data_IF_839452043666
#
_entry.id   IF_839452043666
#
_cell.length_a   1.000
_cell.length_b   1.000
_cell.length_c   1.000
_cell.angle_alpha   90.00
_cell.angle_beta   90.00
_cell.angle_gamma   90.00
#
_symmetry.space_group_name_H-M   'P 1'
#
loop_
_entity.id
_entity.type
_entity.pdbx_description
1 polymer ?
#
# COMPACT_ATOMS: atom_id res chain seq x y z
N UNK A 1 4.50 35.45 10.13
CA UNK A 1 5.30 34.42 10.74
C UNK A 1 6.09 33.29 9.64
N UNK A 2 7.11 33.81 9.71
CA UNK A 2 7.91 32.63 9.20
C UNK A 2 9.55 32.29 9.49
N UNK A 3 9.26 30.94 10.42
CA UNK A 3 10.44 30.55 10.82
C UNK A 3 10.01 28.98 11.48
N UNK A 4 9.55 28.18 10.87
CA UNK A 4 9.62 26.53 11.21
C UNK A 4 10.59 25.96 10.13
N UNK A 5 12.11 26.36 10.46
CA UNK A 5 12.80 26.13 9.65
C UNK A 5 12.98 24.43 9.14
N UNK A 6 13.56 24.13 7.88
CA UNK A 6 14.12 23.10 7.52
C UNK A 6 15.35 22.48 8.89
N UNK A 7 14.33 21.45 9.12
CA UNK A 7 15.49 20.35 9.45
C UNK A 7 16.92 20.25 8.57
N UNK A 8 17.65 20.39 8.92
CA UNK A 8 19.11 20.61 8.49
C UNK A 8 18.74 19.12 7.85
N UNK A 9 18.60 19.01 6.46
CA UNK A 9 19.33 17.90 5.70
C UNK A 9 20.42 17.01 6.40
N UNK A 10 20.81 16.52 6.34
CA UNK A 10 22.45 16.31 6.43
C UNK A 10 22.65 15.55 4.82
N UNK A 11 23.24 16.11 3.64
CA UNK A 11 23.54 15.48 2.53
C UNK A 11 24.13 14.31 2.62
N UNK A 12 24.75 13.43 3.49
CA UNK A 12 25.91 12.44 3.26
C UNK A 12 24.36 11.50 4.02
N UNK A 13 23.53 11.71 4.40
CA UNK A 13 22.96 10.59 4.63
C UNK A 13 21.36 10.47 3.29
N UNK A 14 21.35 11.55 2.85
CA UNK A 14 20.48 11.58 1.79
C UNK A 14 21.55 10.72 0.77
N UNK A 15 22.64 10.90 0.10
CA UNK A 15 23.63 10.09 -0.71
C UNK A 15 23.63 8.34 -0.25
N UNK A 16 23.68 8.20 1.15
CA UNK A 16 23.92 7.15 1.80
C UNK A 16 22.63 6.47 1.56
N UNK A 17 21.48 6.96 1.34
CA UNK A 17 20.16 6.02 1.30
C UNK A 17 20.35 5.82 -0.40
N UNK A 18 20.45 7.05 -0.92
CA UNK A 18 20.27 6.48 -1.74
C UNK A 18 20.98 5.79 -2.86
N UNK A 19 22.36 5.35 -2.00
CA UNK A 19 23.68 4.56 -2.57
C UNK A 19 22.62 3.41 -2.10
N UNK A 20 22.42 3.01 -0.89
CA UNK A 20 21.36 1.71 -0.25
C UNK A 20 20.34 1.75 -1.68
N UNK A 21 19.29 2.55 -1.79
CA UNK A 21 18.67 2.07 -2.83
C UNK A 21 18.65 1.86 -4.30
N UNK A 22 20.18 2.45 -4.48
CA UNK A 22 20.25 1.83 -5.81
C UNK A 22 21.03 0.24 -5.64
N UNK A 23 21.75 -0.16 -5.17
CA UNK A 23 22.14 -1.18 -4.21
C UNK A 23 21.27 -1.88 -4.29
N UNK A 24 20.15 -1.93 -3.41
CA UNK A 24 18.50 -3.03 -4.34
C UNK A 24 18.57 -3.31 -5.31
N UNK A 25 17.93 -2.15 -5.82
CA UNK A 25 17.19 -1.72 -7.14
C UNK A 25 18.48 -2.43 -8.07
N UNK A 26 19.83 -1.92 -8.28
CA UNK A 26 20.33 -3.65 -9.03
C UNK A 26 19.95 -5.10 -8.72
N UNK A 27 20.03 -4.99 -7.55
CA UNK A 27 19.72 -6.58 -7.43
C UNK A 27 18.48 -6.80 -7.81
N UNK A 28 17.17 -6.11 -8.29
CA UNK A 28 16.00 -6.59 -9.11
C UNK A 28 16.09 -6.19 -10.64
N UNK A 29 17.20 -5.78 -11.15
CA UNK A 29 16.90 -5.00 -12.04
C UNK A 29 16.87 -6.35 -13.01
N UNK A 30 16.79 -7.33 -13.18
CA UNK A 30 17.03 -8.78 -14.05
C UNK A 30 15.63 -8.84 -14.16
N UNK A 31 14.65 -8.35 -12.90
CA UNK A 31 13.26 -8.60 -13.25
C UNK A 31 12.59 -7.49 -13.94
N UNK A 32 12.92 -6.62 -13.23
CA UNK A 32 12.27 -5.09 -13.61
C UNK A 32 12.19 -4.69 -15.19
N UNK A 33 13.24 -5.06 -15.99
CA UNK A 33 13.49 -4.97 -17.04
C UNK A 33 12.14 -5.82 -18.11
N UNK A 34 11.64 -7.02 -17.74
CA UNK A 34 10.67 -8.13 -17.89
C UNK A 34 9.98 -7.05 -18.75
N UNK A 35 9.32 -7.06 -20.20
CA UNK A 35 8.06 -6.59 -20.31
C UNK A 35 6.80 -7.32 -19.31
N UNK A 36 5.56 -6.49 -19.19
CA UNK A 36 4.64 -6.37 -18.61
C UNK A 36 4.00 -7.68 -19.24
N UNK A 37 4.07 -7.79 -20.50
CA UNK A 37 3.30 -9.12 -21.19
C UNK A 37 3.96 -10.42 -20.32
N UNK A 38 5.00 -10.67 -19.88
CA UNK A 38 5.65 -11.61 -19.19
C UNK A 38 5.14 -11.99 -17.55
N UNK A 39 4.04 -11.17 -17.44
CA UNK A 39 3.36 -10.77 -16.35
C UNK A 39 2.42 -12.55 -15.57
N UNK A 40 2.15 -12.64 -16.50
CA UNK A 40 1.43 -13.89 -16.38
C UNK A 40 1.94 -15.05 -15.98
N UNK A 41 3.41 -15.33 -16.66
CA UNK A 41 4.25 -16.49 -16.44
C UNK A 41 4.82 -16.37 -15.37
N UNK A 42 5.49 -14.95 -14.67
CA UNK A 42 6.38 -14.62 -13.95
C UNK A 42 5.42 -15.33 -12.74
N UNK A 43 6.60 -15.76 -11.45
CA UNK A 43 6.23 -16.05 -9.86
C UNK A 43 5.71 -14.89 -9.63
N UNK A 44 5.00 -15.07 -8.44
CA UNK A 44 4.39 -13.82 -7.45
C UNK A 44 5.57 -12.79 -6.65
N UNK A 45 6.59 -13.92 -6.64
CA UNK A 45 7.95 -13.06 -6.07
C UNK A 45 8.85 -12.35 -7.02
N UNK A 46 8.58 -13.13 -8.59
CA UNK A 46 9.43 -12.32 -9.59
C UNK A 46 8.04 -11.03 -9.76
N UNK A 47 6.90 -10.78 -9.41
CA UNK A 47 5.95 -9.94 -10.22
C UNK A 47 5.90 -8.85 -9.05
N UNK A 48 6.30 -9.30 -7.60
CA UNK A 48 6.56 -8.09 -6.32
C UNK A 48 8.27 -7.55 -6.77
N UNK A 49 9.31 -8.25 -7.13
CA UNK A 49 10.31 -8.05 -7.76
C UNK A 49 9.98 -6.37 -8.78
N UNK A 50 9.32 -7.41 -9.97
CA UNK A 50 9.65 -6.07 -11.05
C UNK A 50 8.50 -5.02 -10.68
N UNK A 51 7.31 -5.35 -9.56
CA UNK A 51 6.92 -4.24 -9.29
C UNK A 51 7.87 -3.00 -8.61
N UNK A 52 8.18 -3.53 -7.33
CA UNK A 52 9.08 -2.60 -6.55
C UNK A 52 10.20 -1.30 -7.88
N UNK A 53 10.97 -2.52 -8.66
CA UNK A 53 11.64 -1.98 -9.85
C UNK A 53 11.23 -0.52 -10.54
N UNK A 54 10.14 -1.17 -11.06
CA UNK A 54 9.24 -0.48 -12.18
C UNK A 54 8.70 1.17 -10.93
N UNK A 55 8.52 1.21 -10.05
CA UNK A 55 8.43 2.13 -9.65
C UNK A 55 9.24 3.06 -9.10
N UNK A 56 10.28 2.05 -9.02
CA UNK A 56 11.90 3.11 -8.71
C UNK A 56 12.62 3.50 -9.77
N UNK A 57 12.77 2.56 -11.09
CA UNK A 57 13.50 3.04 -12.09
C UNK A 57 12.80 3.35 -12.91
N UNK A 58 11.42 2.63 -13.56
CA UNK A 58 10.75 2.79 -14.95
C UNK A 58 9.06 3.17 -14.37
N UNK A 59 9.05 4.09 -13.46
CA UNK A 59 7.76 5.07 -13.33
C UNK A 59 6.93 5.53 -13.89
N UNK A 60 7.57 6.54 -15.18
CA UNK A 60 7.25 6.72 -16.19
C UNK A 60 6.37 5.83 -17.05
N UNK A 61 7.09 5.01 -17.51
CA UNK A 61 6.35 3.72 -18.65
C UNK A 61 5.18 3.33 -17.65
N UNK A 62 5.63 2.74 -16.49
CA UNK A 62 5.00 2.27 -15.33
C UNK A 62 3.48 2.66 -14.79
N UNK A 63 3.18 3.83 -15.36
CA UNK A 63 2.41 5.05 -14.52
C UNK A 63 1.58 4.94 -16.15
N UNK A 64 1.90 4.60 -17.23
CA UNK A 64 1.21 4.18 -18.54
C UNK A 64 0.43 3.17 -18.36
N UNK A 65 0.34 2.59 -17.49
CA UNK A 65 -0.33 0.66 -17.27
C UNK A 65 -1.48 1.30 -15.94
N UNK A 66 -1.30 3.12 -15.56
CA UNK A 66 -2.69 2.81 -14.53
C UNK A 66 -2.80 2.22 -13.19
N UNK A 67 -1.17 2.03 -13.20
CA UNK A 67 -0.89 0.76 -11.43
C UNK A 67 -2.07 1.04 -10.71
N UNK A 68 -2.73 0.05 -9.86
CA UNK A 68 -3.06 -0.11 -8.90
C UNK A 68 -3.07 -0.94 -7.89
N UNK A 69 -2.42 -1.08 -6.62
CA UNK A 69 -2.23 -1.84 -6.01
C UNK A 69 -3.21 -2.39 -4.74
N UNK A 70 -3.29 -3.34 -4.86
CA UNK A 70 -5.02 -3.72 -4.59
C UNK A 70 -4.71 -5.27 -2.89
N UNK A 71 -4.51 -4.63 -1.42
CA UNK A 71 -4.42 -5.61 -0.45
C UNK A 71 -6.16 -5.81 -0.35
N UNK A 72 -6.16 -7.03 -0.49
CA UNK A 72 -7.17 -8.05 -0.29
C UNK A 72 -7.06 -8.40 1.60
N UNK A 73 -7.72 -7.60 2.28
CA UNK A 73 -8.01 -7.98 3.68
C UNK A 73 -8.31 -9.43 3.87
N UNK A 74 -7.86 -10.33 4.55
CA UNK A 74 -8.28 -11.75 5.03
C UNK A 74 -8.34 -12.42 6.39
N UNK A 75 -7.54 -11.39 7.10
CA UNK A 75 -7.57 -11.16 8.80
C UNK A 75 -7.24 -9.93 9.64
N UNK A 76 -7.85 -9.80 10.43
CA UNK A 76 -8.03 -8.26 10.56
C UNK A 76 -7.73 -8.50 12.73
N UNK A 77 -6.61 -7.69 12.93
CA UNK A 77 -6.71 -7.62 14.32
C UNK A 77 -6.47 -5.88 15.29
N UNK A 78 -7.03 -6.03 16.12
CA UNK A 78 -7.13 -4.78 16.55
C UNK A 78 -5.87 -5.32 17.74
N UNK A 79 -5.25 -3.74 18.37
CA UNK A 79 -4.40 -4.04 19.76
C UNK A 79 -4.27 -2.81 20.38
N UNK A 80 -5.11 -2.46 21.59
CA UNK A 80 -5.02 -1.50 22.37
C UNK A 80 -3.99 -1.54 23.53
N UNK A 81 -3.42 -0.48 23.56
CA UNK A 81 -2.08 -0.81 24.44
C UNK A 81 -2.53 0.72 25.36
N UNK A 82 -2.26 0.28 26.53
CA UNK A 82 -1.96 1.68 27.63
C UNK A 82 -0.37 2.05 27.74
N UNK A 83 0.06 3.00 27.30
CA UNK A 83 1.50 3.31 27.41
C UNK A 83 1.40 4.35 29.06
N UNK A 84 2.18 4.56 29.62
CA UNK A 84 2.61 5.81 30.88
C UNK A 84 3.81 6.44 29.73
N UNK A 85 2.81 8.00 29.42
CA UNK A 85 3.83 8.96 29.37
C UNK A 85 4.72 9.15 29.92
N UNK A 86 5.91 9.47 29.78
CA UNK A 86 7.30 10.42 30.61
C UNK A 86 6.56 12.00 31.43
N UNK A 87 5.06 12.23 30.37
CA UNK A 87 4.66 13.45 31.43
C UNK A 87 3.67 13.08 31.67
N UNK A 88 3.77 13.63 33.23
CA UNK A 88 2.65 13.68 34.16
C UNK A 88 1.27 13.81 33.67
N UNK A 89 0.68 13.07 33.78
CA UNK A 89 -1.14 12.53 34.05
C UNK A 89 -1.40 12.69 32.25
N UNK A 90 -0.62 11.84 31.35
CA UNK A 90 -1.23 11.57 29.95
C UNK A 90 -0.94 10.07 29.73
N UNK A 91 -1.84 9.39 30.32
CA UNK A 91 -2.02 8.23 29.90
C UNK A 91 -2.26 7.91 27.74
N UNK A 92 -1.46 7.83 27.75
CA UNK A 92 -1.10 7.63 26.27
C UNK A 92 -2.05 6.49 25.48
N UNK A 93 -3.12 6.27 25.14
CA UNK A 93 -3.51 5.03 24.33
C UNK A 93 -3.56 4.93 23.55
N UNK A 94 -3.15 3.85 23.31
CA UNK A 94 -2.45 3.45 21.54
C UNK A 94 -3.26 2.35 20.89
N UNK A 95 -3.76 2.94 20.19
CA UNK A 95 -4.75 1.72 18.86
C UNK A 95 -3.94 1.58 17.50
N UNK A 96 -3.77 -0.07 17.43
CA UNK A 96 -2.97 -0.63 16.06
C UNK A 96 -3.95 -1.18 15.46
N UNK A 97 -4.22 -1.29 14.18
CA UNK A 97 -4.60 -2.15 13.12
C UNK A 97 -3.83 -2.44 12.77
N UNK A 98 -3.62 -4.23 12.68
CA UNK A 98 -2.87 -4.84 12.13
C UNK A 98 -4.14 -5.37 10.72
N UNK A 99 -3.45 -6.03 9.88
CA UNK A 99 -4.16 -6.50 8.80
C UNK A 99 -3.33 -7.67 7.62
N UNK A 100 -3.92 -8.44 8.02
CA UNK A 100 -3.07 -9.61 6.79
C UNK A 100 -3.91 -9.64 5.61
N UNK A 101 -2.96 -9.46 4.69
CA UNK A 101 -3.38 -9.00 3.11
C UNK A 101 -3.13 -10.23 2.04
N UNK A 102 -3.21 -9.84 0.95
CA UNK A 102 -3.58 -10.76 -0.23
C UNK A 102 -2.98 -9.62 -1.09
N UNK A 103 -1.68 -9.50 -1.85
CA UNK A 103 -1.74 -8.51 -3.02
C UNK A 103 -1.65 -8.70 -3.95
N UNK A 104 -2.34 -7.74 -4.82
CA UNK A 104 -2.48 -7.69 -6.52
C UNK A 104 -2.17 -6.25 -7.02
N UNK A 105 -1.60 -6.53 -8.17
CA UNK A 105 -1.28 -5.67 -8.76
C UNK A 105 -2.05 -5.41 -9.81
N UNK A 106 -2.72 -4.44 -10.22
CA UNK A 106 -3.99 -4.10 -11.27
C UNK A 106 -3.22 -3.16 -12.52
N UNK A 107 -3.31 -3.35 -13.34
CA UNK A 107 -2.78 -2.84 -14.84
C UNK A 107 -3.69 -2.52 -15.88
N UNK A 108 -4.31 -1.53 -16.22
CA UNK A 108 -4.75 -0.92 -17.07
C UNK A 108 -4.95 -0.65 -18.78
N UNK A 109 -4.82 -1.14 -19.68
CA UNK A 109 -3.89 -0.55 -20.68
C UNK A 109 -5.04 -0.48 -21.65
N UNK A 110 -4.86 1.26 -22.23
CA UNK A 110 -5.84 2.03 -22.52
C UNK A 110 -6.01 1.96 -23.93
N UNK A 111 -5.53 1.05 -25.00
CA UNK A 111 -5.11 0.66 -25.83
C UNK A 111 -5.93 -0.36 -26.40
N UNK A 112 -6.30 -1.60 -25.62
CA UNK A 112 -6.62 -2.71 -25.60
C UNK A 112 -8.32 -2.88 -24.47
N UNK A 113 -8.98 -1.65 -23.48
CA UNK A 113 -9.49 -1.66 -22.86
C UNK A 113 -9.39 -3.24 -21.95
N UNK A 114 -8.26 -3.96 -21.65
CA UNK A 114 -8.19 -5.20 -20.55
C UNK A 114 -7.59 -4.21 -19.73
N UNK A 115 -7.94 -5.21 -18.25
CA UNK A 115 -7.71 -4.77 -16.99
C UNK A 115 -7.53 -5.82 -16.47
N UNK A 116 -6.47 -6.09 -16.28
CA UNK A 116 -5.78 -7.48 -15.30
C UNK A 116 -5.28 -7.38 -14.33
N UNK A 117 -5.38 -8.36 -13.04
CA UNK A 117 -5.32 -8.25 -11.85
C UNK A 117 -4.15 -9.26 -11.40
N UNK A 118 -2.75 -9.10 -11.47
CA UNK A 118 -1.92 -10.25 -10.98
C UNK A 118 -1.16 -10.37 -9.66
N UNK A 119 -1.61 -11.49 -9.00
CA UNK A 119 -1.29 -11.82 -7.52
C UNK A 119 0.44 -11.48 -7.10
N UNK A 120 0.91 -10.43 -6.50
CA UNK A 120 2.03 -10.42 -6.38
C UNK A 120 2.59 -10.92 -5.11
N UNK A 121 2.06 -11.40 -3.85
CA UNK A 121 2.11 -12.20 -2.75
C UNK A 121 1.11 -11.56 -1.57
N UNK A 122 1.59 -12.14 -0.42
CA UNK A 122 0.84 -11.72 0.74
C UNK A 122 1.34 -10.69 1.65
N UNK A 123 1.51 -10.82 2.93
CA UNK A 123 1.86 -9.73 3.65
C UNK A 123 0.74 -8.77 4.87
N UNK A 124 1.15 -7.99 5.31
CA UNK A 124 0.58 -6.98 6.31
C UNK A 124 0.59 -5.64 5.99
N UNK A 125 -0.86 -5.50 6.75
CA UNK A 125 -0.68 -3.80 6.96
C UNK A 125 -0.99 -3.68 8.38
N UNK A 126 0.19 -2.31 9.06
CA UNK A 126 0.37 -2.08 10.22
C UNK A 126 -0.04 -0.60 10.31
N UNK A 127 -1.29 -0.11 11.16
CA UNK A 127 -1.70 1.17 11.25
C UNK A 127 -2.02 1.78 12.55
N UNK A 128 -0.80 2.58 12.65
CA UNK A 128 -1.85 3.31 13.78
C UNK A 128 -2.85 4.44 13.54
N UNK A 129 -3.86 4.11 14.76
CA UNK A 129 -5.01 4.74 14.88
C UNK A 129 -4.87 5.92 15.40
N UNK A 130 -4.73 7.47 15.05
CA UNK A 130 -4.39 8.26 15.44
C UNK A 130 -4.89 9.72 15.18
N UNK A 131 -5.58 10.76 15.59
CA UNK A 131 -5.61 12.08 14.84
C UNK A 131 -4.49 12.87 14.49
N UNK A 132 -3.36 12.40 15.41
CA UNK A 132 -1.74 12.95 14.12
C UNK A 132 -0.95 12.04 13.60
N UNK A 133 0.05 12.24 12.79
CA UNK A 133 1.14 11.35 12.54
C UNK A 133 1.86 10.52 13.22
N UNK A 134 2.35 9.63 13.34
CA UNK A 134 2.74 8.93 14.18
C UNK A 134 4.54 9.33 14.78
N UNK A 135 5.02 9.67 15.88
CA UNK A 135 6.12 10.34 16.26
C UNK A 135 7.64 9.17 16.06
N UNK A 136 6.82 7.49 15.51
CA UNK A 136 7.94 6.95 15.39
C UNK A 136 7.73 6.08 14.57
N UNK A 137 7.77 5.90 13.44
CA UNK A 137 9.16 6.52 12.52
C UNK A 137 8.42 8.20 12.33
N UNK A 138 8.79 8.34 12.78
CA UNK A 138 8.30 10.29 12.16
C UNK A 138 8.17 10.03 10.93
N UNK A 139 7.42 9.63 10.36
CA UNK A 139 7.07 10.03 8.96
C UNK A 139 6.46 11.63 8.48
N UNK A 140 7.19 11.74 7.17
CA UNK A 140 7.92 12.99 6.33
C UNK A 140 6.04 14.11 6.47
N UNK A 141 5.93 15.54 6.02
CA UNK A 141 4.92 15.57 5.90
C UNK A 141 4.55 15.38 4.08
N UNK A 142 3.20 14.55 4.52
CA UNK A 142 2.31 14.52 3.41
C UNK A 142 2.91 13.03 2.96
N UNK A 143 3.34 12.18 3.72
CA UNK A 143 3.64 11.14 3.73
C UNK A 143 2.39 10.25 5.11
N UNK A 144 1.40 9.07 4.31
CA UNK A 144 0.84 8.40 5.24
C UNK A 144 1.23 7.51 5.68
N UNK A 145 2.62 6.66 4.86
CA UNK A 145 3.56 5.83 5.09
C UNK A 145 4.20 5.16 4.30
N UNK A 146 4.66 3.80 4.30
CA UNK A 146 5.83 3.19 3.40
C UNK A 146 5.25 2.16 2.80
N UNK A 147 5.44 1.31 1.80
CA UNK A 147 5.67 -0.13 1.54
C UNK A 147 6.55 -0.36 1.62
N UNK A 148 6.90 -1.81 2.10
CA UNK A 148 8.79 -2.37 2.09
C UNK A 148 8.38 -4.17 1.47
N UNK A 149 9.15 -4.73 1.53
CA UNK A 149 9.09 -6.07 0.77
C UNK A 149 10.30 -6.63 1.85
N UNK A 150 10.01 -7.35 2.34
CA UNK A 150 11.39 -8.99 3.13
C UNK A 150 12.57 -9.01 2.42
N UNK A 151 13.40 -8.18 2.71
CA UNK A 151 15.04 -8.62 1.76
C UNK A 151 15.43 -9.50 3.41
N UNK A 152 15.67 -10.78 2.50
CA UNK A 152 16.82 -11.54 1.91
C UNK A 152 16.89 -13.01 1.77
N UNK A 153 15.38 -13.68 1.83
CA UNK A 153 15.44 -15.01 1.21
C UNK A 153 14.23 -15.81 0.29
N UNK A 154 13.19 -14.76 0.85
CA UNK A 154 11.81 -14.69 -0.38
C UNK A 154 10.86 -13.42 -0.50
N UNK A 155 11.36 -12.72 -1.79
CA UNK A 155 10.28 -11.63 -1.50
C UNK A 155 8.64 -12.15 -2.26
N UNK A 156 7.89 -12.33 -1.24
CA UNK A 156 6.60 -12.23 -1.64
C UNK A 156 5.65 -12.06 -0.38
N UNK A 157 6.46 -11.74 0.37
CA UNK A 157 5.83 -10.56 1.42
C UNK A 157 5.93 -9.26 1.38
N UNK A 158 4.75 -8.34 1.26
CA UNK A 158 4.63 -7.25 1.38
C UNK A 158 3.99 -6.38 2.83
N UNK A 159 4.82 -5.60 3.00
CA UNK A 159 4.48 -4.76 4.09
C UNK A 159 4.21 -3.60 4.14
N UNK A 160 3.27 -2.77 4.49
CA UNK A 160 2.75 -1.72 4.54
C UNK A 160 2.17 -1.02 6.15
N UNK A 161 3.75 0.12 6.48
CA UNK A 161 3.43 1.04 7.72
C UNK A 161 2.73 2.11 7.60
N UNK A 162 1.74 2.47 8.31
CA UNK A 162 1.14 3.99 8.18
C UNK A 162 0.84 4.12 9.15
N UNK A 163 -0.60 5.38 9.16
CA UNK A 163 -1.35 5.56 9.89
C UNK A 163 -2.66 5.88 9.29
N UNK A 164 -3.69 5.77 10.01
CA UNK A 164 -5.51 6.75 9.78
C UNK A 164 -5.83 7.43 11.07
N UNK A 165 -6.79 8.74 10.82
CA UNK A 165 -7.24 9.09 11.58
C UNK A 165 -8.58 7.70 12.27
N UNK A 166 -8.70 8.06 13.59
CA UNK A 166 -9.93 7.64 14.44
C UNK A 166 -11.28 7.97 13.83
N UNK A 167 -11.22 9.15 13.27
CA UNK A 167 -12.49 8.87 11.82
C UNK A 167 -12.40 8.13 10.94
N UNK A 168 -11.53 7.97 10.11
CA UNK A 168 -11.68 6.66 9.06
C UNK A 168 -11.91 5.47 10.01
N UNK A 169 -10.76 4.75 11.33
CA UNK A 169 -11.41 3.66 11.57
C UNK A 169 -12.62 3.38 12.45
N UNK A 170 -12.92 4.55 12.87
CA UNK A 170 -14.52 4.71 12.99
C UNK A 170 -15.81 4.13 11.74
N UNK A 171 -15.47 4.65 10.81
CA UNK A 171 -16.29 4.27 9.77
C UNK A 171 -15.92 2.48 9.17
N UNK A 172 -14.42 2.38 9.23
CA UNK A 172 -14.02 1.09 8.77
C UNK A 172 -14.23 -0.02 9.45
N UNK A 173 -14.08 -0.13 11.16
CA UNK A 173 -14.36 -0.92 12.11
C UNK A 173 -15.84 -1.81 11.78
N UNK A 174 -16.74 -1.22 11.48
CA UNK A 174 -18.04 -2.39 11.23
C UNK A 174 -18.09 -2.79 10.36
N UNK A 175 -16.84 -2.59 8.64
CA UNK A 175 -16.72 -3.47 7.65
C UNK A 175 -15.66 -4.70 8.28
N UNK A 176 -14.67 -3.97 8.38
CA UNK A 176 -14.03 -5.28 8.92
C UNK A 176 -13.99 -6.06 9.78
N UNK A 177 -14.83 -6.38 10.48
CA UNK A 177 -15.35 -6.84 12.16
C UNK A 177 -16.85 -7.58 11.38
N UNK A 178 -17.40 -7.38 10.07
CA UNK A 178 -18.61 -7.71 9.35
C UNK A 178 -18.37 -8.74 9.61
N UNK A 179 -19.54 -10.23 10.40
CA UNK A 179 -20.05 -11.76 10.34
C UNK A 179 -20.07 -11.98 8.61
N UNK A 180 -20.30 -11.29 7.80
CA UNK A 180 -21.11 -11.26 6.76
C UNK A 180 -20.00 -12.04 5.54
N UNK A 181 -20.15 -13.48 5.18
CA UNK A 181 -19.24 -13.71 4.34
C UNK A 181 -18.82 -12.80 2.82
N UNK A 182 -20.05 -12.04 2.68
CA UNK A 182 -19.79 -11.68 1.32
C UNK A 182 -19.79 -10.14 1.38
N UNK A 183 -18.89 -9.39 2.18
CA UNK A 183 -18.66 -8.43 2.61
C UNK A 183 -16.49 -8.32 2.82
N UNK A 184 -16.30 -8.00 1.64
CA UNK A 184 -14.73 -7.87 1.39
C UNK A 184 -14.83 -6.21 1.29
N UNK A 185 -13.68 -5.97 2.21
CA UNK A 185 -12.41 -4.69 2.36
C UNK A 185 -11.17 -4.71 2.01
N UNK A 186 -11.39 -4.00 0.72
CA UNK A 186 -10.31 -4.12 0.42
C UNK A 186 -9.04 -2.49 0.65
N UNK A 187 -7.87 -2.90 0.52
CA UNK A 187 -7.05 -1.84 0.81
C UNK A 187 -6.36 -0.91 -0.97
N UNK A 188 -6.75 0.01 -1.18
CA UNK A 188 -5.94 0.64 -2.80
C UNK A 188 -4.82 1.49 -3.04
N UNK A 189 -4.22 1.16 -3.32
CA UNK A 189 -2.86 2.28 -3.40
C UNK A 189 -2.68 2.67 -5.34
N UNK A 190 -3.33 3.73 -5.35
CA UNK A 190 -3.37 4.40 -7.05
C UNK A 190 -2.12 4.72 -7.08
N UNK A 191 -1.54 5.37 -8.74
CA UNK A 191 0.15 5.83 -8.68
C UNK A 191 0.19 6.97 -8.36
N UNK A 192 -1.47 7.53 -8.11
CA UNK A 192 -1.21 9.33 -7.85
C UNK A 192 -1.19 9.25 -5.57
N UNK A 193 -1.03 7.66 -4.93
CA UNK A 193 -1.53 7.76 -3.65
C UNK A 193 0.08 7.19 -3.29
N UNK A 194 0.84 6.49 -4.38
CA UNK A 194 2.62 5.77 -4.21
C UNK A 194 3.00 7.24 -4.69
N UNK A 195 4.24 7.94 -3.81
CA UNK A 195 5.12 8.75 -4.08
C UNK A 195 5.96 8.49 -4.95
N UNK A 196 6.50 8.80 -6.39
CA UNK A 196 7.29 8.62 -6.84
C UNK A 196 8.80 9.01 -6.51
N UNK A 197 9.69 7.76 -6.74
CA UNK A 197 10.79 7.87 -6.10
C UNK A 197 12.06 8.41 -7.25
N UNK A 198 11.58 9.52 -7.49
CA UNK A 198 12.58 10.46 -8.18
C UNK A 198 13.52 10.84 -7.53
N UNK A 199 14.74 10.75 -8.27
CA UNK A 199 15.67 12.35 -7.85
C UNK A 199 14.89 12.98 -7.52
N UNK A 200 15.47 13.87 -6.70
CA UNK A 200 15.08 15.37 -5.92
C UNK A 200 13.98 15.18 -4.93
N UNK A 201 13.14 14.01 -5.32
CA UNK A 201 11.65 13.60 -4.19
C UNK A 201 12.69 13.24 -2.57
N UNK A 202 12.69 14.12 -1.51
CA UNK A 202 13.50 13.58 -0.75
C UNK A 202 12.78 12.97 0.06
N UNK A 203 12.92 11.85 -0.04
CA UNK A 203 12.75 10.56 0.97
C UNK A 203 11.92 9.51 1.48
N UNK A 204 11.29 8.31 1.11
CA UNK A 204 10.45 8.01 1.95
C UNK A 204 11.02 7.52 3.35
N UNK A 205 10.59 7.79 4.31
CA UNK A 205 10.18 7.27 5.85
C UNK A 205 10.37 5.76 5.81
N UNK A 206 11.61 5.24 6.07
CA UNK A 206 11.66 3.71 5.95
C UNK A 206 13.01 3.07 5.70
N UNK A 207 13.18 1.89 4.89
CA UNK A 207 13.95 0.67 4.91
C UNK A 207 14.27 1.30 3.41
N UNK A 208 15.75 1.29 3.36
CA UNK A 208 16.25 1.01 1.38
C UNK A 208 15.25 0.53 0.88
N UNK A 209 15.09 1.23 -0.62
CA UNK A 209 14.05 0.46 -1.25
C UNK A 209 12.36 0.74 -1.05
N UNK A 210 12.10 0.96 0.26
CA UNK A 210 10.55 1.59 0.47
C UNK A 210 10.30 2.43 -0.53
N UNK A 211 9.07 2.43 -0.71
CA UNK A 211 8.11 3.29 -1.08
C UNK A 211 7.10 4.17 -0.34
N UNK A 212 7.45 5.45 -0.56
CA UNK A 212 5.88 5.74 0.27
C UNK A 212 4.67 6.42 -0.21
N UNK A 213 4.04 6.31 0.69
CA UNK A 213 2.43 6.58 0.54
C UNK A 213 2.02 7.90 0.92
N UNK A 214 0.97 8.33 -0.11
CA UNK A 214 0.67 9.77 0.38
C UNK A 214 -1.00 9.39 1.04
N UNK A 215 -1.74 8.61 0.69
CA UNK A 215 -2.81 8.35 0.64
C UNK A 215 -2.94 6.54 0.65
N UNK A 216 -4.52 6.12 1.30
CA UNK A 216 -4.94 5.10 1.33
C UNK A 216 -6.32 5.05 1.60
N UNK A 217 -6.67 4.86 0.50
CA UNK A 217 -8.13 4.18 0.40
C UNK A 217 -8.94 2.75 0.36
N UNK A 218 -9.58 2.80 1.41
CA UNK A 218 -10.37 1.64 1.66
C UNK A 218 -11.85 1.45 1.03
N UNK A 219 -11.95 0.38 0.06
CA UNK A 219 -13.25 0.01 -0.19
C UNK A 219 -13.62 -0.99 0.36
N UNK A 220 -14.97 -1.15 0.54
CA UNK A 220 -15.56 -1.98 1.18
C UNK A 220 -16.50 -2.24 0.05
N UNK A 221 -16.69 -3.80 -0.17
CA UNK A 221 -17.76 -3.91 -1.04
C UNK A 221 -18.53 -5.41 -0.74
N UNK A 222 -19.85 -4.96 -0.45
CA UNK A 222 -20.93 -6.16 -0.37
C UNK A 222 -20.84 -6.89 -1.62
N UNK A 223 -20.77 -8.13 -1.83
CA UNK A 223 -21.26 -8.93 -2.81
C UNK A 223 -23.46 -9.22 -2.30
N UNK A 224 -24.00 -8.75 -2.60
CA UNK A 224 -25.67 -8.99 -2.42
C UNK A 224 -25.72 -10.56 -3.40
N UNK A 225 -26.36 -11.14 -3.09
CA UNK A 225 -26.41 -12.30 -3.53
C UNK A 225 -27.66 -12.34 -4.25
N UNK A 226 -27.67 -10.98 -5.33
CA UNK A 226 -28.85 -10.87 -5.68
C UNK A 226 -28.56 -11.37 -7.49
N UNK A 227 -28.11 -12.18 -7.21
CA UNK A 227 -27.84 -13.87 -8.42
C UNK A 227 -29.27 -14.04 -8.24
N UNK A 228 -30.43 -13.91 -8.54
CA UNK A 228 -31.97 -15.13 -8.84
C UNK A 228 -33.04 -14.09 -9.29
N UNK A 229 -34.04 -14.08 -10.28
CA UNK A 229 -35.11 -13.14 -10.67
C UNK A 229 -34.97 -12.04 -11.25
N UNK A 230 -34.56 -11.69 -12.31
CA UNK A 230 -35.32 -10.69 -13.31
C UNK A 230 -34.97 -10.84 -14.55
N UNK A 231 -35.14 -12.02 -15.00
CA UNK A 231 -35.17 -12.45 -16.64
C UNK A 231 -35.48 -13.62 -16.73
N UNK A 232 -37.07 -13.66 -16.27
CA UNK A 232 -37.92 -14.61 -16.48
C UNK A 232 -39.14 -14.42 -16.71
N UNK A 233 -39.33 -13.32 -17.50
CA UNK A 233 -41.13 -13.36 -17.31
C UNK A 233 -41.43 -12.31 -18.84
N UNK A 234 -40.59 -11.96 -20.00
CA UNK A 234 -41.26 -11.50 -21.16
C UNK A 234 -41.58 -13.17 -21.51
N UNK A 235 -43.01 -13.51 -21.54
CA UNK A 235 -43.76 -14.57 -22.41
C UNK A 235 -44.74 -13.27 -23.22
N UNK A 236 -43.87 -12.94 -24.14
CA UNK A 236 -44.84 -12.80 -25.65
C UNK A 236 -46.03 -14.02 -26.02
N UNK A 237 -47.28 -14.06 -26.02
CA UNK A 237 -47.95 -14.80 -27.11
C UNK A 237 -48.74 -13.49 -27.08
N UNK A 238 -49.10 -13.42 -29.12
CA UNK A 238 -50.12 -13.27 -30.05
C UNK A 238 -50.96 -12.11 -30.10
#
# INVERSE_FOLDING_TARGET
MRSEYNHKFNPDLVEMNEKLRKDVMRTLENYGVRPFSELPDMTEAERSKWFFWNLHENLDNFRKLEPTLIGQIMCTQTTVSEGQSMEPNKSVMEKRLALTCKWHIRLVYSAFQNEEAHTIGEGSVDLLVSDSPPLNPSLRKNQKGYLDSDNSLYPNQLFLYGWVSEAVWDELKQHLYSPSPNCQTDILLRDNYVFPVKAGFDFVVGPPGSIGITNLEFRVSSYSGERRTSRRSETLPR
#
